data_IF_434506944934
#
_entry.id   IF_434506944934
#
_cell.length_a   1.000
_cell.length_b   1.000
_cell.length_c   1.000
_cell.angle_alpha   90.00
_cell.angle_beta   90.00
_cell.angle_gamma   90.00
#
_symmetry.space_group_name_H-M   'P 1'
#
loop_
_entity.id
_entity.type
_entity.pdbx_description
1 polymer ?
#
# COMPACT_ATOMS: atom_id res chain seq x y z
N UNK A 1 -31.73 25.71 -11.09
CA UNK A 1 -32.60 25.24 -10.75
C UNK A 1 -32.71 23.90 -10.98
N UNK A 2 -32.47 23.07 -10.21
CA UNK A 2 -33.57 21.68 -10.56
C UNK A 2 -32.84 20.89 -9.56
N UNK A 3 -32.91 20.73 -8.14
CA UNK A 3 -33.82 19.93 -7.47
C UNK A 3 -33.38 18.12 -7.10
N UNK A 4 -32.85 17.74 -6.39
CA UNK A 4 -33.91 16.87 -5.26
C UNK A 4 -33.98 15.54 -5.63
N UNK A 5 -33.49 14.78 -5.15
CA UNK A 5 -33.99 13.61 -5.13
C UNK A 5 -33.65 12.49 -3.56
N UNK A 6 -33.79 12.66 -2.41
CA UNK A 6 -33.30 11.75 -1.29
C UNK A 6 -34.10 10.37 -1.69
N UNK A 7 -33.57 9.26 -1.24
CA UNK A 7 -34.18 7.85 -1.06
C UNK A 7 -33.26 7.39 0.14
N UNK A 8 -33.45 7.35 1.21
CA UNK A 8 -33.98 7.06 2.42
C UNK A 8 -34.15 5.35 2.14
N UNK A 9 -33.35 4.16 2.52
CA UNK A 9 -33.96 2.96 2.63
C UNK A 9 -33.53 2.45 4.22
N UNK A 10 -34.04 2.53 4.83
CA UNK A 10 -33.79 1.78 6.38
C UNK A 10 -33.89 0.39 6.37
N UNK A 11 -33.70 -0.87 6.10
CA UNK A 11 -33.43 -2.16 6.81
C UNK A 11 -32.87 -2.55 7.77
N UNK A 12 -33.24 -2.42 9.08
CA UNK A 12 -34.22 -3.46 10.80
C UNK A 12 -33.12 -4.87 10.41
N UNK A 13 -33.13 -4.71 11.66
CA UNK A 13 -32.28 -5.88 12.85
C UNK A 13 -32.95 -6.91 12.50
N UNK A 14 -32.26 -7.95 12.83
CA UNK A 14 -32.86 -9.55 13.16
C UNK A 14 -31.39 -9.87 14.03
N UNK A 15 -32.17 -9.84 15.70
CA UNK A 15 -31.27 -10.41 16.42
C UNK A 15 -31.54 -11.98 16.15
N UNK A 16 -30.71 -12.92 16.85
CA UNK A 16 -31.34 -14.36 17.09
C UNK A 16 -30.62 -14.46 18.33
N UNK A 17 -30.98 -14.46 18.98
CA UNK A 17 -30.44 -15.07 20.59
C UNK A 17 -30.74 -16.65 20.33
N UNK A 18 -29.71 -17.48 20.59
CA UNK A 18 -30.73 -18.88 21.01
C UNK A 18 -29.69 -19.68 21.90
N UNK A 19 -29.79 -19.57 23.25
CA UNK A 19 -29.23 -20.31 24.76
C UNK A 19 -30.42 -21.78 24.09
N UNK A 20 -29.89 -22.05 24.32
CA UNK A 20 -29.99 -23.89 24.72
C UNK A 20 -29.47 -24.97 25.63
N UNK A 21 -29.35 -24.61 26.51
CA UNK A 21 -28.42 -25.60 27.82
C UNK A 21 -29.27 -27.10 27.13
N UNK A 22 -28.71 -28.34 27.31
CA UNK A 22 -28.98 -29.76 28.24
C UNK A 22 -28.00 -30.27 28.24
N UNK A 23 -27.38 -31.32 28.99
CA UNK A 23 -27.51 -32.45 29.24
C UNK A 23 -27.02 -33.73 28.38
N UNK A 24 -25.68 -34.31 28.72
CA UNK A 24 -25.22 -35.81 28.64
C UNK A 24 -25.69 -37.04 28.31
N UNK A 25 -25.00 -37.37 26.94
CA UNK A 25 -25.11 -38.66 26.89
C UNK A 25 -23.40 -39.13 26.44
N UNK A 26 -23.12 -40.36 27.44
CA UNK A 26 -22.01 -41.21 26.86
C UNK A 26 -22.13 -41.80 25.72
N UNK A 27 -21.43 -42.31 24.60
CA UNK A 27 -21.12 -42.91 24.02
C UNK A 27 -19.88 -42.95 23.22
N UNK A 28 -18.81 -44.04 23.63
CA UNK A 28 -17.91 -44.69 22.71
C UNK A 28 -17.87 -44.46 21.58
N UNK A 29 -16.80 -43.40 20.57
CA UNK A 29 -16.40 -44.16 19.52
C UNK A 29 -14.99 -43.18 19.11
N UNK A 30 -14.24 -44.40 18.36
CA UNK A 30 -12.98 -43.36 18.62
C UNK A 30 -12.24 -42.55 17.66
N UNK A 31 -10.74 -42.89 17.87
CA UNK A 31 -9.63 -41.85 16.97
C UNK A 31 -10.61 -41.45 15.45
N UNK A 32 -10.99 -40.72 14.99
CA UNK A 32 -10.97 -40.35 13.86
C UNK A 32 -10.19 -39.28 13.50
N UNK A 33 -8.45 -39.75 13.12
CA UNK A 33 -7.39 -38.54 12.61
C UNK A 33 -8.07 -38.02 11.86
N UNK A 34 -8.00 -36.33 12.50
CA UNK A 34 -8.41 -35.46 11.92
C UNK A 34 -6.80 -34.29 11.78
N UNK A 35 -5.56 -34.85 11.26
CA UNK A 35 -4.81 -33.81 11.17
C UNK A 35 -4.48 -33.83 9.96
N UNK A 36 -5.18 -32.73 9.49
CA UNK A 36 -4.61 -32.35 8.14
C UNK A 36 -5.68 -30.96 7.36
N UNK A 37 -5.07 -30.05 7.95
CA UNK A 37 -5.87 -28.41 7.24
C UNK A 37 -5.36 -27.94 8.26
N UNK A 38 -4.15 -27.77 9.08
CA UNK A 38 -3.63 -26.41 10.18
C UNK A 38 -2.40 -25.44 9.19
N UNK A 39 -1.67 -26.08 8.14
CA UNK A 39 -0.24 -26.00 7.90
C UNK A 39 -0.79 -25.08 6.74
N UNK A 40 -1.65 -24.84 5.91
CA UNK A 40 -1.69 -23.83 4.75
C UNK A 40 -1.94 -22.00 5.01
N UNK A 41 -2.53 -21.82 5.58
CA UNK A 41 -2.85 -20.41 6.61
C UNK A 41 -1.62 -19.54 6.83
N UNK A 42 -0.58 -20.90 7.93
CA UNK A 42 0.36 -19.67 8.18
C UNK A 42 1.47 -19.68 7.27
N UNK A 43 1.86 -20.28 6.34
CA UNK A 43 2.32 -19.80 5.54
C UNK A 43 1.68 -18.70 4.13
N UNK A 44 0.46 -18.57 3.93
CA UNK A 44 0.08 -17.59 3.69
C UNK A 44 -0.04 -15.98 4.12
N UNK A 45 0.57 -16.04 5.37
CA UNK A 45 0.38 -14.88 6.34
C UNK A 45 1.99 -14.52 6.62
N UNK A 46 2.78 -15.67 6.62
CA UNK A 46 3.89 -15.44 6.37
C UNK A 46 4.19 -14.71 5.41
N UNK A 47 4.24 -15.38 4.38
CA UNK A 47 4.57 -14.44 2.94
C UNK A 47 3.74 -13.27 2.92
N UNK A 48 2.72 -13.36 2.84
CA UNK A 48 2.26 -11.72 2.94
C UNK A 48 2.77 -10.75 4.03
N UNK A 49 3.27 -10.81 5.10
CA UNK A 49 4.30 -10.10 5.87
C UNK A 49 5.18 -10.12 5.58
N UNK A 50 6.39 -10.79 4.72
CA UNK A 50 7.43 -10.63 4.56
C UNK A 50 7.18 -9.96 3.14
N UNK A 51 6.78 -10.11 2.34
CA UNK A 51 6.18 -9.19 1.03
C UNK A 51 6.09 -7.72 1.23
N UNK A 52 5.29 -7.19 2.47
CA UNK A 52 4.40 -5.95 3.11
C UNK A 52 6.23 -5.44 3.47
N UNK A 53 6.88 -6.40 4.46
CA UNK A 53 7.96 -5.40 4.37
C UNK A 53 9.16 -5.39 3.84
N UNK A 54 9.32 -6.34 2.57
CA UNK A 54 10.02 -6.20 1.54
C UNK A 54 9.55 -4.76 0.83
N UNK A 55 8.31 -4.54 0.55
CA UNK A 55 7.88 -3.63 -0.51
C UNK A 55 8.34 -2.01 1.10
N UNK A 56 7.98 -1.90 1.89
CA UNK A 56 8.64 -0.85 2.70
C UNK A 56 10.02 -0.73 2.68
N UNK A 57 11.13 -1.59 2.49
CA UNK A 57 12.36 -2.19 2.52
C UNK A 57 12.38 -0.89 0.79
N UNK A 58 11.91 -1.10 0.11
CA UNK A 58 12.01 -0.70 -1.23
C UNK A 58 11.71 0.81 -1.21
N UNK A 59 10.49 1.08 -1.04
CA UNK A 59 9.74 2.61 -0.44
C UNK A 59 10.98 3.52 -0.02
N UNK A 60 11.87 2.64 1.16
CA UNK A 60 12.23 3.86 1.97
C UNK A 60 13.86 3.81 1.19
N UNK A 61 14.35 2.90 0.74
CA UNK A 61 15.56 2.99 -0.25
C UNK A 61 15.16 3.64 -1.40
N UNK A 62 14.39 3.90 -2.41
CA UNK A 62 13.91 4.70 -3.41
C UNK A 62 13.81 5.97 -2.88
N UNK A 63 13.26 6.39 -1.73
CA UNK A 63 13.75 8.07 -1.33
C UNK A 63 14.62 8.19 -0.89
N UNK A 64 15.20 7.59 -0.25
CA UNK A 64 16.82 8.03 0.89
C UNK A 64 17.71 7.85 -0.16
N UNK A 65 18.02 6.98 -1.04
CA UNK A 65 18.84 6.79 -2.57
C UNK A 65 18.70 8.07 -3.15
N UNK A 66 17.41 8.55 -3.43
CA UNK A 66 17.13 9.67 -4.18
C UNK A 66 17.07 8.86 -5.84
N UNK A 67 16.43 7.51 -5.99
CA UNK A 67 16.32 6.98 -7.19
C UNK A 67 15.41 7.37 -7.84
N UNK A 68 13.98 8.05 -7.55
CA UNK A 68 13.65 8.98 -8.23
C UNK A 68 14.35 10.40 -8.88
N UNK A 69 15.26 10.63 -8.78
CA UNK A 69 15.79 11.33 -9.57
C UNK A 69 17.06 10.69 -10.97
N UNK A 70 16.81 9.36 -10.96
CA UNK A 70 17.41 8.37 -11.31
C UNK A 70 16.19 8.00 -12.99
N UNK A 71 16.32 8.57 -14.21
CA UNK A 71 14.90 8.21 -15.07
C UNK A 71 15.16 6.61 -15.86
N UNK A 72 16.46 6.26 -15.69
CA UNK A 72 16.62 4.80 -15.89
C UNK A 72 16.26 3.84 -15.08
N UNK A 73 16.09 4.26 -13.62
CA UNK A 73 15.51 3.73 -12.69
C UNK A 73 14.20 3.42 -12.56
N UNK A 74 13.65 5.22 -12.92
CA UNK A 74 11.86 5.12 -13.20
C UNK A 74 11.58 4.66 -14.07
N UNK A 75 11.89 4.68 -15.43
CA UNK A 75 11.47 3.17 -16.64
C UNK A 75 11.20 2.06 -16.49
N UNK A 76 12.39 1.38 -15.57
CA UNK A 76 12.60 0.33 -14.91
C UNK A 76 11.74 -0.27 -14.25
N UNK A 77 11.16 0.99 -13.32
CA UNK A 77 10.82 0.45 -11.61
C UNK A 77 8.97 1.11 -11.68
N UNK A 78 8.91 1.64 -13.04
CA UNK A 78 7.62 2.90 -13.09
C UNK A 78 6.10 2.11 -13.73
N UNK A 79 5.11 2.17 -14.01
CA UNK A 79 4.37 1.33 -14.92
C UNK A 79 4.28 2.49 -15.88
N UNK A 80 3.46 1.74 -16.90
CA UNK A 80 3.82 2.81 -18.25
C UNK A 80 2.92 4.34 -17.40
N UNK A 81 1.29 3.76 -16.73
CA UNK A 81 0.26 5.37 -16.20
C UNK A 81 1.40 6.03 -15.69
N UNK A 82 1.99 5.39 -14.43
CA UNK A 82 3.13 6.33 -13.80
C UNK A 82 4.45 7.27 -14.73
N UNK A 83 4.68 6.54 -15.58
CA UNK A 83 5.99 7.31 -16.22
C UNK A 83 5.38 8.40 -17.31
N UNK A 84 4.01 7.76 -17.70
CA UNK A 84 2.54 8.81 -18.65
C UNK A 84 2.93 9.95 -17.91
N UNK A 85 1.99 9.86 -16.65
CA UNK A 85 1.85 11.22 -15.35
C UNK A 85 3.45 12.11 -15.30
N UNK A 86 4.21 11.33 -14.73
CA UNK A 86 5.33 11.76 -15.08
C UNK A 86 5.98 13.10 -15.88
N UNK A 87 5.65 12.53 -17.34
CA UNK A 87 5.99 13.02 -18.38
C UNK A 87 4.86 14.44 -18.86
N UNK A 88 3.35 14.35 -18.37
CA UNK A 88 2.53 15.26 -18.64
C UNK A 88 2.89 16.36 -17.35
N UNK A 89 3.32 15.62 -16.32
CA UNK A 89 3.59 17.03 -15.22
C UNK A 89 4.60 17.38 -15.50
N UNK A 90 5.63 17.20 -16.84
CA UNK A 90 7.22 18.01 -16.63
C UNK A 90 6.87 19.52 -17.53
N UNK A 91 7.34 20.32 -16.59
CA UNK A 91 6.83 21.35 -17.12
C UNK A 91 7.84 22.41 -17.71
N UNK A 92 9.04 21.65 -18.02
CA UNK A 92 9.83 21.87 -18.56
C UNK A 92 10.62 21.64 -20.06
N UNK A 93 10.83 22.94 -20.91
CA UNK A 93 11.07 22.46 -22.06
C UNK A 93 11.97 21.37 -22.26
N UNK A 94 12.33 20.77 -23.69
CA UNK A 94 13.23 19.55 -23.83
C UNK A 94 12.56 18.19 -23.23
N UNK A 95 11.46 17.74 -22.35
CA UNK A 95 10.86 17.10 -22.07
C UNK A 95 11.75 16.08 -20.90
N UNK A 96 11.46 15.53 -20.01
CA UNK A 96 11.30 14.46 -19.18
C UNK A 96 10.69 14.11 -18.29
N UNK A 97 11.17 14.10 -16.81
CA UNK A 97 9.98 13.11 -16.05
C UNK A 97 9.98 13.67 -14.51
N UNK A 98 8.78 14.23 -14.17
CA UNK A 98 8.61 15.24 -12.79
C UNK A 98 8.56 14.16 -11.87
N UNK A 99 10.29 14.17 -11.77
CA UNK A 99 10.64 13.55 -10.60
C UNK A 99 10.13 14.13 -8.84
N UNK A 100 9.52 15.48 -9.10
CA UNK A 100 9.46 16.34 -7.67
C UNK A 100 8.16 16.02 -7.05
N UNK A 101 7.22 15.16 -7.76
CA UNK A 101 6.41 13.91 -7.86
C UNK A 101 6.20 13.48 -6.39
N UNK A 102 7.22 13.09 -6.02
CA UNK A 102 7.86 11.71 -5.08
C UNK A 102 8.53 12.56 -3.96
N UNK A 103 8.53 14.23 -4.22
CA UNK A 103 9.12 14.84 -2.93
C UNK A 103 8.42 16.37 -2.31
N UNK A 104 8.87 17.08 -1.93
CA UNK A 104 8.13 18.03 -1.26
C UNK A 104 7.72 19.07 -2.02
N UNK A 105 8.70 19.09 -3.86
CA UNK A 105 8.09 20.29 -4.26
C UNK A 105 8.90 21.44 -4.13
N UNK A 106 9.54 21.51 -3.20
CA UNK A 106 10.10 22.82 -2.50
C UNK A 106 11.67 22.74 -3.24
N UNK A 107 12.58 24.11 -3.98
CA UNK A 107 13.97 24.02 -4.26
C UNK A 107 14.29 24.02 -3.32
N UNK A 108 14.23 24.92 -2.03
CA UNK A 108 15.16 25.21 -1.34
C UNK A 108 14.51 24.97 0.02
N UNK A 109 15.36 24.41 1.04
CA UNK A 109 15.35 24.08 2.24
C UNK A 109 15.32 24.48 3.73
N UNK A 110 15.76 24.47 4.74
CA UNK A 110 16.18 25.02 5.64
C UNK A 110 17.58 23.93 6.18
N UNK A 111 17.10 22.62 5.79
CA UNK A 111 18.93 21.93 5.97
C UNK A 111 18.94 21.07 4.76
N UNK A 112 20.09 20.26 4.37
CA UNK A 112 20.15 19.33 3.97
C UNK A 112 19.66 17.72 4.24
N UNK A 113 18.83 17.88 5.23
CA UNK A 113 18.30 16.22 5.58
C UNK A 113 16.53 15.91 4.94
N UNK A 114 17.53 14.51 4.03
CA UNK A 114 16.72 14.16 3.93
C UNK A 114 16.82 12.15 3.86
N UNK A 115 14.86 11.77 3.90
CA UNK A 115 15.11 10.12 4.76
C UNK A 115 13.53 10.18 4.94
N UNK A 116 13.03 8.84 4.68
CA UNK A 116 11.78 8.52 5.37
C UNK A 116 11.93 8.56 6.60
N UNK A 117 10.71 8.95 7.12
CA UNK A 117 10.20 8.96 8.63
C UNK A 117 9.26 7.71 9.06
N UNK A 118 8.74 7.02 8.22
CA UNK A 118 7.72 5.87 8.08
C UNK A 118 6.76 5.85 6.76
N UNK A 119 7.01 4.39 6.63
CA UNK A 119 5.94 4.06 5.58
C UNK A 119 4.90 3.17 6.22
N UNK A 120 3.82 3.25 6.14
CA UNK A 120 2.59 3.07 6.66
C UNK A 120 1.66 2.19 5.20
N UNK A 121 1.01 1.09 5.43
CA UNK A 121 0.43 0.36 4.48
C UNK A 121 -1.43 0.74 4.37
N UNK A 122 -2.11 1.08 3.74
CA UNK A 122 -3.50 1.83 3.43
C UNK A 122 -3.90 0.63 3.06
N UNK A 123 -3.92 -0.77 2.44
CA UNK A 123 -4.23 -1.76 1.47
C UNK A 123 -4.07 -1.73 0.15
N UNK A 124 -4.52 -2.44 -0.27
CA UNK A 124 -4.44 -2.67 -2.16
C UNK A 124 -3.59 -2.00 -2.72
N UNK A 125 -2.28 -2.36 -2.22
CA UNK A 125 -0.39 -2.45 -2.63
C UNK A 125 -0.33 -0.75 -2.14
N UNK A 126 -1.78 0.23 -1.85
CA UNK A 126 -1.07 1.60 -1.66
C UNK A 126 -0.78 1.75 0.07
N UNK A 127 0.61 2.66 -0.29
CA UNK A 127 1.23 2.96 1.11
C UNK A 127 1.64 4.37 1.63
N UNK A 128 1.44 5.10 2.59
CA UNK A 128 1.94 6.14 2.50
C UNK A 128 3.24 6.21 2.99
N UNK A 129 4.30 6.91 3.01
CA UNK A 129 5.50 7.28 3.20
C UNK A 129 5.63 8.52 3.32
N UNK A 130 6.31 9.25 4.82
CA UNK A 130 6.50 10.55 5.25
C UNK A 130 8.23 11.07 5.27
N UNK A 131 8.38 11.38 5.17
CA UNK A 131 9.77 12.09 5.02
C UNK A 131 10.14 13.47 5.06
N UNK A 132 11.00 13.56 5.36
CA UNK A 132 12.16 15.04 5.63
C UNK A 132 12.83 15.13 3.49
N UNK A 133 12.55 16.18 3.40
CA UNK A 133 13.05 16.72 1.86
C UNK A 133 13.85 18.19 2.39
N UNK A 134 15.09 18.25 2.00
CA UNK A 134 15.61 19.21 2.52
C UNK A 134 15.36 20.05 4.07
N UNK A 135 14.85 19.27 4.68
CA UNK A 135 14.36 19.61 6.25
C UNK A 135 12.86 20.05 6.47
N UNK A 136 11.76 20.09 5.25
CA UNK A 136 11.04 20.16 5.29
C UNK A 136 10.00 18.38 5.18
N UNK A 137 9.00 18.64 6.11
CA UNK A 137 8.38 17.52 6.37
C UNK A 137 7.39 17.67 5.25
N UNK A 138 7.27 16.50 4.70
CA UNK A 138 6.25 16.00 3.49
C UNK A 138 5.36 14.00 3.63
N UNK A 139 4.74 14.01 2.93
CA UNK A 139 4.12 12.78 2.78
C UNK A 139 3.63 12.99 0.91
N UNK A 140 3.26 11.64 0.65
CA UNK A 140 2.73 11.09 -0.43
C UNK A 140 2.34 9.75 -0.18
N UNK A 141 1.32 9.24 -1.13
CA UNK A 141 0.83 7.95 -1.33
C UNK A 141 1.25 7.15 -2.48
N UNK A 142 1.65 5.80 -2.28
CA UNK A 142 2.75 5.43 -3.80
C UNK A 142 1.81 3.72 -3.50
N UNK A 143 1.64 4.09 -4.90
CA UNK A 143 0.91 2.20 -4.80
C UNK A 143 1.91 1.70 -5.42
N UNK A 144 2.90 0.28 -5.20
CA UNK A 144 3.74 -0.66 -5.09
C UNK A 144 3.50 -1.82 -5.66
N UNK A 145 3.54 -2.39 -6.66
CA UNK A 145 3.47 -4.23 -6.68
C UNK A 145 4.14 -4.70 -7.08
N UNK A 146 4.00 -5.95 -7.17
CA UNK A 146 5.49 -6.79 -7.34
C UNK A 146 5.17 -7.54 -8.54
N UNK A 147 5.81 -7.39 -9.73
CA UNK A 147 6.16 -8.27 -11.26
C UNK A 147 7.33 -8.85 -11.58
N UNK A 148 6.94 -10.32 -11.12
CA UNK A 148 7.61 -11.73 -10.91
C UNK A 148 8.94 -11.18 -9.91
N UNK A 149 9.81 -10.73 -9.60
CA UNK A 149 10.82 -10.61 -8.59
C UNK A 149 11.19 -8.73 -8.56
N UNK A 150 10.29 -8.21 -9.50
CA UNK A 150 10.77 -6.72 -9.38
C UNK A 150 9.44 -5.77 -8.19
N UNK A 151 9.83 -5.07 -7.82
CA UNK A 151 8.76 -3.87 -7.35
C UNK A 151 8.30 -2.73 -8.52
N UNK A 152 7.44 -2.65 -8.88
CA UNK A 152 7.06 -1.36 -9.89
C UNK A 152 6.35 -1.02 -8.81
N UNK A 153 6.34 0.53 -9.23
CA UNK A 153 5.39 1.83 -8.57
C UNK A 153 4.14 2.19 -9.65
N UNK A 154 3.02 1.66 -9.71
CA UNK A 154 2.01 1.71 -10.25
C UNK A 154 0.70 3.03 -9.60
N UNK A 155 1.10 3.61 -9.25
CA UNK A 155 0.55 4.56 -8.99
C UNK A 155 1.29 5.63 -7.77
N UNK A 156 0.66 6.93 -8.07
CA UNK A 156 1.75 8.02 -6.97
C UNK A 156 -0.10 9.13 -6.95
N UNK A 157 -0.13 9.61 -5.30
CA UNK A 157 -0.94 10.68 -4.88
C UNK A 157 -0.39 11.68 -3.86
#
# INVERSE_FOLDING_TARGET
MRRLTYLLALMALAMVASCGNNAAQKAEQEPQDSTALADSSNDAIADSTARGEATIAFITDFYNSKKFENEEFLKKHCSAEVLKKLADDYEYEGGGLASWDFRSGYQDGPSDRHEVISVEPLGDNWYQYSFYDMGIKGSHKIRVIQEDENFVIDGIQ
#
